data_IF_242888442692
#
_entry.id   IF_242888442692
#
_cell.length_a   1.000
_cell.length_b   1.000
_cell.length_c   1.000
_cell.angle_alpha   90.00
_cell.angle_beta   90.00
_cell.angle_gamma   90.00
#
_symmetry.space_group_name_H-M   'P 1'
#
loop_
_entity.id
_entity.type
_entity.pdbx_description
1 polymer ?
#
# COMPACT_ATOMS: atom_id res chain seq x y z
N UNK A 1 -14.88 -21.24 36.83
CA UNK A 1 -16.39 -22.16 36.50
C UNK A 1 -16.83 -22.11 37.65
N UNK A 2 -18.50 -21.93 37.72
CA UNK A 2 -19.14 -22.33 38.97
C UNK A 2 -19.46 -23.82 39.21
N UNK A 3 -18.85 -24.35 40.87
CA UNK A 3 -18.80 -25.80 40.87
C UNK A 3 -19.74 -26.54 40.52
N UNK A 4 -21.18 -25.56 40.87
CA UNK A 4 -22.35 -26.22 40.10
C UNK A 4 -22.41 -27.18 38.46
N UNK A 5 -21.30 -26.10 38.12
CA UNK A 5 -21.81 -26.55 36.62
C UNK A 5 -20.50 -28.01 36.06
N UNK A 6 -19.79 -28.05 37.27
CA UNK A 6 -18.73 -29.10 36.79
C UNK A 6 -19.58 -30.23 37.12
N UNK A 7 -20.31 -30.31 38.07
CA UNK A 7 -20.63 -31.59 38.73
C UNK A 7 -21.91 -31.84 37.66
N UNK A 8 -22.90 -30.77 36.85
CA UNK A 8 -23.59 -30.93 35.90
C UNK A 8 -22.95 -31.50 34.48
N UNK A 9 -21.90 -30.97 34.19
CA UNK A 9 -21.00 -31.35 33.19
C UNK A 9 -20.70 -33.07 33.47
N UNK A 10 -20.00 -33.39 34.84
CA UNK A 10 -19.37 -34.71 34.79
C UNK A 10 -21.07 -35.66 34.85
N UNK A 11 -22.15 -35.24 35.82
CA UNK A 11 -23.47 -35.65 35.67
C UNK A 11 -24.30 -36.17 34.26
N UNK A 12 -24.38 -35.10 33.22
CA UNK A 12 -24.92 -34.99 31.95
C UNK A 12 -23.68 -36.17 30.75
N UNK A 13 -22.30 -35.65 31.52
CA UNK A 13 -21.41 -36.49 30.53
C UNK A 13 -22.34 -38.45 31.05
N UNK A 14 -22.14 -38.65 31.89
CA UNK A 14 -22.19 -39.79 32.48
C UNK A 14 -23.14 -40.24 31.81
N UNK A 15 -24.48 -39.80 32.34
CA UNK A 15 -25.44 -40.15 31.59
C UNK A 15 -26.04 -40.54 30.12
N UNK A 16 -24.93 -39.76 29.37
CA UNK A 16 -24.97 -39.96 27.54
C UNK A 16 -24.72 -40.90 27.42
N UNK A 17 -23.11 -41.31 27.94
CA UNK A 17 -22.50 -42.07 28.06
C UNK A 17 -22.52 -43.83 28.35
N UNK A 18 -24.12 -43.51 29.11
CA UNK A 18 -24.70 -44.76 29.63
C UNK A 18 -25.70 -44.97 28.68
N UNK A 19 -25.93 -43.90 28.27
CA UNK A 19 -27.35 -44.00 27.34
C UNK A 19 -26.98 -44.28 25.86
N UNK A 20 -25.77 -44.28 25.49
CA UNK A 20 -25.40 -44.88 24.35
C UNK A 20 -24.37 -46.20 24.84
N UNK A 21 -24.97 -46.80 25.65
CA UNK A 21 -24.50 -48.17 25.68
C UNK A 21 -23.40 -48.65 26.60
N UNK A 22 -22.50 -47.92 27.00
CA UNK A 22 -21.33 -47.77 27.59
C UNK A 22 -21.48 -48.62 28.81
N UNK A 23 -21.29 -49.78 29.60
CA UNK A 23 -21.05 -50.22 31.07
C UNK A 23 -19.61 -50.00 31.39
N UNK A 24 -18.78 -49.42 30.77
CA UNK A 24 -17.64 -49.62 31.12
C UNK A 24 -16.84 -48.20 30.62
N UNK A 25 -15.68 -47.60 31.14
CA UNK A 25 -14.96 -46.85 30.83
C UNK A 25 -13.43 -46.26 31.06
N UNK A 26 -11.95 -46.47 29.92
CA UNK A 26 -11.17 -46.87 30.60
C UNK A 26 -10.99 -45.59 31.17
N UNK A 27 -9.66 -45.92 32.25
CA UNK A 27 -9.03 -45.15 33.26
C UNK A 27 -8.31 -43.79 32.29
N UNK A 28 -7.78 -43.87 30.92
CA UNK A 28 -7.04 -43.44 30.18
C UNK A 28 -8.39 -42.02 29.42
N UNK A 29 -9.14 -42.58 29.29
CA UNK A 29 -10.29 -41.36 28.57
C UNK A 29 -11.12 -40.65 30.17
N UNK A 30 -11.02 -41.63 31.33
CA UNK A 30 -11.83 -40.63 32.65
C UNK A 30 -10.69 -39.66 33.18
N UNK A 31 -9.70 -39.71 32.76
CA UNK A 31 -7.90 -38.87 33.01
C UNK A 31 -7.83 -38.05 31.58
N UNK A 32 -8.76 -37.52 30.60
CA UNK A 32 -8.57 -37.35 28.98
C UNK A 32 -9.63 -36.38 29.84
N UNK A 33 -10.88 -36.77 30.66
CA UNK A 33 -12.04 -36.05 30.51
C UNK A 33 -12.28 -35.06 31.81
N UNK A 34 -11.38 -35.48 32.90
CA UNK A 34 -11.37 -34.49 34.17
C UNK A 34 -10.10 -33.43 33.54
N UNK A 35 -9.10 -33.71 32.62
CA UNK A 35 -7.90 -32.75 32.12
C UNK A 35 -8.73 -31.76 31.99
N UNK A 36 -9.63 -32.16 30.75
CA UNK A 36 -10.42 -31.08 29.76
C UNK A 36 -11.19 -30.33 30.66
N UNK A 37 -12.19 -30.77 31.75
CA UNK A 37 -12.60 -30.27 32.31
C UNK A 37 -11.94 -29.05 33.30
N UNK A 38 -10.43 -29.57 34.09
CA UNK A 38 -9.77 -28.96 34.61
C UNK A 38 -9.13 -28.00 33.90
N UNK A 39 -9.32 -28.24 32.53
CA UNK A 39 -8.69 -26.70 31.82
C UNK A 39 -9.43 -25.84 31.42
N UNK A 40 -10.88 -26.21 30.92
CA UNK A 40 -12.00 -25.41 31.08
C UNK A 40 -12.15 -24.46 32.28
N UNK A 41 -12.13 -25.27 33.37
CA UNK A 41 -12.05 -24.94 35.01
C UNK A 41 -11.46 -23.23 35.46
N UNK A 42 -10.25 -23.76 34.60
CA UNK A 42 -9.08 -22.61 34.89
C UNK A 42 -8.72 -21.66 34.48
N UNK A 43 -9.65 -21.66 33.11
CA UNK A 43 -9.89 -20.31 32.27
C UNK A 43 -11.01 -19.62 32.35
N UNK A 44 -11.68 -20.13 33.37
CA UNK A 44 -13.13 -19.77 33.39
C UNK A 44 -13.14 -18.96 34.63
N UNK A 45 -13.42 -17.49 35.01
CA UNK A 45 -13.59 -16.96 36.39
C UNK A 45 -14.14 -17.63 37.28
N UNK A 46 -13.83 -17.35 38.50
CA UNK A 46 -14.55 -18.42 39.73
C UNK A 46 -15.94 -18.30 39.64
N UNK A 47 -16.40 -16.96 39.97
CA UNK A 47 -18.34 -16.73 40.02
C UNK A 47 -18.84 -16.81 38.08
N UNK A 48 -18.20 -16.74 36.83
CA UNK A 48 -18.80 -17.17 35.88
C UNK A 48 -19.10 -18.46 35.31
N UNK A 49 -20.39 -18.35 34.43
CA UNK A 49 -20.60 -19.65 33.94
C UNK A 49 -19.28 -20.07 32.67
N UNK A 50 -18.96 -21.19 32.58
CA UNK A 50 -18.22 -21.41 30.91
C UNK A 50 -18.53 -20.60 29.96
N UNK A 51 -20.21 -20.87 29.58
CA UNK A 51 -20.66 -19.98 28.97
C UNK A 51 -20.68 -19.04 28.32
N UNK A 52 -21.34 -18.01 29.55
CA UNK A 52 -20.99 -16.91 29.34
C UNK A 52 -19.52 -16.37 29.22
N UNK A 53 -18.49 -16.92 30.03
CA UNK A 53 -17.18 -16.67 29.53
C UNK A 53 -16.26 -17.27 28.25
N UNK A 54 -16.56 -17.98 27.66
CA UNK A 54 -16.49 -18.77 26.51
C UNK A 54 -17.08 -17.00 25.20
N UNK A 55 -18.22 -17.08 25.46
CA UNK A 55 -18.89 -15.49 24.35
C UNK A 55 -18.17 -14.76 25.01
N UNK A 56 -17.87 -14.28 26.34
CA UNK A 56 -17.04 -13.00 26.27
C UNK A 56 -15.81 -13.13 25.84
N UNK A 57 -14.97 -14.30 25.62
CA UNK A 57 -13.61 -14.16 24.86
C UNK A 57 -13.92 -14.34 23.93
N UNK A 58 -15.39 -14.69 23.14
CA UNK A 58 -15.73 -14.85 21.76
C UNK A 58 -15.67 -13.37 21.23
N UNK A 59 -16.33 -12.66 21.80
CA UNK A 59 -16.64 -11.20 21.62
C UNK A 59 -15.32 -10.33 21.64
N UNK A 60 -14.42 -10.83 22.67
CA UNK A 60 -13.07 -9.58 23.01
C UNK A 60 -12.43 -10.09 21.56
N UNK A 61 -12.31 -11.21 21.07
CA UNK A 61 -11.41 -12.09 20.17
C UNK A 61 -12.15 -11.13 18.83
N UNK A 62 -13.68 -11.31 18.47
CA UNK A 62 -14.02 -10.63 17.39
C UNK A 62 -13.58 -9.02 17.51
N UNK A 63 -14.16 -8.35 18.62
CA UNK A 63 -13.78 -6.91 18.37
C UNK A 63 -12.17 -6.64 18.42
N UNK A 64 -11.62 -7.86 18.60
CA UNK A 64 -9.84 -7.42 18.09
C UNK A 64 -9.59 -7.44 16.80
N UNK A 65 -10.47 -8.66 15.89
CA UNK A 65 -10.66 -8.78 14.87
C UNK A 65 -10.44 -7.73 14.19
N UNK A 66 -11.97 -7.66 14.23
CA UNK A 66 -12.44 -5.95 13.92
C UNK A 66 -11.95 -4.72 14.09
N UNK A 67 -11.32 -4.54 15.28
CA UNK A 67 -10.46 -3.54 14.73
C UNK A 67 -8.99 -3.30 14.12
N UNK A 68 -8.23 -4.54 14.43
CA UNK A 68 -7.07 -4.75 13.72
C UNK A 68 -7.68 -4.62 12.19
N UNK A 69 -8.70 -5.79 11.29
CA UNK A 69 -9.01 -5.10 9.87
C UNK A 69 -9.32 -3.45 10.07
N UNK A 70 -10.19 -2.87 10.52
CA UNK A 70 -9.84 -1.22 10.73
C UNK A 70 -9.09 -0.58 10.81
N UNK A 71 -8.01 -1.10 11.39
CA UNK A 71 -6.52 0.15 11.53
C UNK A 71 -5.60 -0.39 10.38
N UNK A 72 -6.15 -1.73 9.75
CA UNK A 72 -5.40 -2.29 8.10
C UNK A 72 -6.11 -1.60 7.36
N UNK A 73 -7.18 -1.36 7.36
CA UNK A 73 -7.56 -0.44 6.46
C UNK A 73 -7.70 1.00 5.87
N UNK A 74 -7.40 1.90 7.35
CA UNK A 74 -6.89 2.94 7.80
C UNK A 74 -5.61 3.53 7.05
N UNK A 75 -4.66 2.12 7.47
CA UNK A 75 -2.99 2.21 7.39
C UNK A 75 -3.15 2.37 5.56
N UNK A 76 -3.91 1.26 4.78
CA UNK A 76 -3.93 1.39 3.46
C UNK A 76 -4.33 2.55 3.24
N UNK A 77 -5.32 3.13 3.23
CA UNK A 77 -5.96 4.34 2.98
C UNK A 77 -4.78 5.24 3.30
N UNK A 78 -4.44 5.68 4.11
CA UNK A 78 -3.07 6.78 4.61
C UNK A 78 -2.47 6.74 3.39
N UNK A 79 -1.57 5.53 3.58
CA UNK A 79 -0.75 4.70 2.52
C UNK A 79 -0.81 5.34 1.17
N UNK A 80 -2.02 4.73 0.92
CA UNK A 80 -2.41 5.41 -0.49
C UNK A 80 -2.56 7.06 -0.87
N UNK A 81 -2.88 7.93 -0.12
CA UNK A 81 -3.14 8.94 -0.18
C UNK A 81 -1.75 9.50 -0.05
N UNK A 82 -0.94 9.12 0.87
CA UNK A 82 0.74 9.47 1.05
C UNK A 82 1.41 9.45 -0.30
N UNK A 83 1.07 7.91 -0.85
CA UNK A 83 2.07 7.87 -2.09
C UNK A 83 1.16 9.34 -3.31
N UNK A 84 -0.10 9.06 -3.49
CA UNK A 84 -0.80 9.76 -4.68
C UNK A 84 -0.05 11.30 -4.02
N UNK A 85 0.21 12.07 -3.07
CA UNK A 85 0.47 12.86 -2.65
C UNK A 85 1.89 13.41 -2.42
N UNK A 86 2.93 12.59 -2.69
CA UNK A 86 4.54 12.34 -3.42
C UNK A 86 4.40 12.15 -4.68
N UNK A 87 3.53 11.49 -5.01
CA UNK A 87 3.83 11.27 -6.74
C UNK A 87 3.74 12.66 -7.72
N UNK A 88 2.52 13.50 -6.89
CA UNK A 88 1.90 14.68 -7.56
C UNK A 88 3.19 15.87 -6.75
N UNK A 89 3.67 15.58 -6.07
CA UNK A 89 5.16 16.57 -5.84
C UNK A 89 6.06 16.05 -6.34
N UNK A 90 6.41 14.92 -7.04
CA UNK A 90 7.28 14.65 -7.73
C UNK A 90 7.09 15.09 -9.16
N UNK A 91 5.87 15.33 -10.01
CA UNK A 91 5.04 15.34 -10.91
C UNK A 91 5.95 16.50 -10.95
N UNK A 92 5.19 17.78 -10.39
CA UNK A 92 5.34 19.09 -10.05
C UNK A 92 6.86 19.49 -10.24
N UNK A 93 7.71 19.23 -8.83
CA UNK A 93 8.91 19.58 -9.29
C UNK A 93 9.85 19.19 -10.65
N UNK A 94 9.12 17.73 -11.27
CA UNK A 94 10.15 17.47 -12.35
C UNK A 94 9.32 18.45 -13.50
N UNK A 95 8.16 18.90 -13.80
CA UNK A 95 7.64 19.88 -14.58
C UNK A 95 8.64 21.40 -13.94
N UNK A 96 8.94 21.86 -13.00
CA UNK A 96 9.03 23.09 -12.64
C UNK A 96 10.83 23.10 -12.98
N UNK A 97 11.39 22.12 -12.52
CA UNK A 97 13.19 22.15 -13.37
C UNK A 97 13.39 22.08 -14.84
N UNK A 98 12.47 20.89 -15.49
CA UNK A 98 12.23 20.85 -16.73
C UNK A 98 11.92 22.20 -17.79
N UNK A 99 10.96 22.96 -16.80
CA UNK A 99 10.39 24.09 -17.63
C UNK A 99 11.11 25.18 -17.46
N UNK A 100 11.64 25.46 -16.14
CA UNK A 100 12.24 26.54 -15.46
C UNK A 100 13.65 26.45 -16.69
N UNK A 101 14.70 25.14 -16.58
CA UNK A 101 15.44 25.01 -17.08
C UNK A 101 15.44 25.30 -19.23
N UNK A 102 14.45 24.83 -19.51
CA UNK A 102 13.95 25.14 -20.68
C UNK A 102 13.78 26.37 -21.10
N UNK A 103 13.19 27.42 -20.39
CA UNK A 103 12.87 28.93 -20.51
C UNK A 103 14.63 29.61 -20.38
N UNK A 104 14.99 28.80 -19.35
CA UNK A 104 16.16 30.00 -18.98
C UNK A 104 17.31 29.44 -19.97
N UNK A 105 17.45 28.10 -21.02
CA UNK A 105 18.22 28.49 -22.29
C UNK A 105 17.88 28.87 -23.54
N UNK A 106 16.15 29.15 -23.74
CA UNK A 106 15.74 29.49 -24.57
C UNK A 106 16.22 30.58 -24.58
N UNK A 107 15.73 31.87 -23.45
CA UNK A 107 16.42 32.87 -22.88
C UNK A 107 18.11 33.26 -23.22
N UNK A 108 18.90 32.43 -22.83
CA UNK A 108 20.54 32.63 -23.24
C UNK A 108 20.50 32.33 -24.79
N UNK A 109 20.21 31.32 -25.19
CA UNK A 109 19.80 31.29 -27.09
C UNK A 109 19.64 32.48 -27.51
N UNK A 110 18.64 33.51 -27.35
CA UNK A 110 17.71 34.09 -28.24
C UNK A 110 18.60 35.53 -27.72
N UNK A 111 19.32 35.93 -26.40
CA UNK A 111 20.37 36.75 -25.90
C UNK A 111 21.71 36.42 -26.76
N UNK A 112 22.18 35.28 -27.35
CA UNK A 112 23.32 34.87 -28.12
C UNK A 112 23.52 34.72 -29.18
N UNK A 113 21.95 34.77 -29.74
CA UNK A 113 21.87 34.01 -31.57
C UNK A 113 22.67 34.43 -32.50
N UNK A 114 23.00 35.75 -32.23
CA UNK A 114 23.54 36.52 -33.18
C UNK A 114 25.18 36.80 -33.18
N UNK A 115 25.95 36.57 -31.99
CA UNK A 115 26.97 36.86 -31.67
C UNK A 115 27.60 35.37 -32.14
N UNK A 116 28.99 36.03 -33.06
CA UNK A 116 29.89 34.93 -33.32
C UNK A 116 30.64 34.48 -32.74
N UNK A 117 30.78 34.91 -31.47
CA UNK A 117 31.78 33.85 -30.15
C UNK A 117 31.07 33.03 -29.54
N UNK A 118 29.55 33.37 -29.46
CA UNK A 118 29.00 32.33 -28.96
C UNK A 118 28.56 30.97 -29.88
N UNK A 119 28.47 30.94 -31.46
CA UNK A 119 28.27 30.11 -32.31
C UNK A 119 28.89 28.41 -31.82
N UNK A 120 29.68 28.41 -31.10
CA UNK A 120 30.30 27.53 -31.13
C UNK A 120 29.34 26.48 -29.90
N UNK A 121 28.83 27.28 -28.77
CA UNK A 121 28.08 26.86 -28.20
C UNK A 121 26.42 26.07 -28.05
N UNK A 122 26.25 27.04 -29.02
CA UNK A 122 24.69 26.93 -30.09
C UNK A 122 24.31 25.25 -30.09
N UNK A 123 24.51 24.77 -30.77
CA UNK A 123 24.35 23.58 -30.99
C UNK A 123 24.24 22.50 -29.75
N UNK A 124 25.14 22.09 -28.94
CA UNK A 124 25.40 21.90 -27.40
C UNK A 124 23.60 22.25 -26.05
N UNK A 125 23.93 23.79 -26.86
CA UNK A 125 22.61 24.42 -25.60
C UNK A 125 21.38 23.74 -26.82
N UNK A 126 21.30 23.70 -28.00
CA UNK A 126 20.14 23.58 -28.25
C UNK A 126 19.62 21.98 -28.29
N UNK A 127 20.74 21.28 -28.11
CA UNK A 127 20.58 19.66 -27.43
C UNK A 127 19.91 19.96 -26.41
N UNK A 128 20.71 20.63 -25.09
CA UNK A 128 20.05 20.96 -23.92
C UNK A 128 18.47 21.07 -23.69
N UNK A 129 18.26 21.91 -24.79
CA UNK A 129 16.80 22.16 -24.70
C UNK A 129 15.98 21.42 -25.07
N UNK A 130 16.61 20.66 -26.44
CA UNK A 130 15.48 19.62 -26.41
C UNK A 130 15.25 18.69 -25.48
N UNK A 131 16.35 18.17 -24.71
CA UNK A 131 16.00 17.36 -23.57
C UNK A 131 15.47 18.14 -22.56
N UNK A 132 15.58 19.00 -22.12
CA UNK A 132 14.91 19.52 -21.09
C UNK A 132 13.11 19.62 -21.83
N UNK A 133 12.56 20.01 -22.89
CA UNK A 133 11.59 20.17 -23.37
C UNK A 133 10.69 18.56 -23.66
N UNK A 134 11.74 17.52 -23.67
CA UNK A 134 11.04 16.45 -23.51
C UNK A 134 10.79 15.79 -22.06
N UNK A 135 11.47 16.30 -21.08
CA UNK A 135 11.76 16.01 -19.65
C UNK A 135 10.41 16.83 -19.35
N UNK A 136 9.42 18.01 -19.60
CA UNK A 136 8.46 18.35 -19.81
C UNK A 136 7.13 17.62 -20.06
N UNK A 137 7.64 17.24 -21.45
CA UNK A 137 6.47 16.43 -22.18
C UNK A 137 6.19 14.81 -21.15
N UNK A 138 7.84 14.46 -21.31
CA UNK A 138 7.91 13.16 -20.39
C UNK A 138 6.71 13.15 -18.83
N UNK A 139 6.93 14.80 -18.09
CA UNK A 139 6.35 14.66 -17.02
C UNK A 139 4.58 14.80 -17.15
N UNK A 140 4.20 15.76 -18.35
CA UNK A 140 2.97 15.93 -18.52
C UNK A 140 2.00 14.65 -19.07
N UNK A 141 2.96 13.62 -20.00
CA UNK A 141 2.48 12.52 -19.86
C UNK A 141 2.68 11.54 -19.08
N UNK A 142 3.07 11.89 -18.13
CA UNK A 142 2.91 10.69 -16.38
C UNK A 142 2.06 11.51 -15.95
N UNK A 143 1.51 12.50 -15.78
CA UNK A 143 0.20 13.16 -15.44
C UNK A 143 -1.20 12.90 -15.24
N UNK A 144 -0.80 12.85 -16.97
CA UNK A 144 -2.18 11.95 -17.67
C UNK A 144 -2.17 10.35 -17.29
N UNK A 145 -0.98 10.02 -17.48
CA UNK A 145 -1.34 8.41 -16.90
C UNK A 145 -1.42 8.50 -16.01
N UNK A 146 -1.38 8.72 -14.92
CA UNK A 146 -1.94 8.84 -13.65
C UNK A 146 -3.11 8.84 -13.77
N UNK A 147 -4.02 9.69 -14.48
CA UNK A 147 -5.58 10.26 -14.50
C UNK A 147 -5.94 8.99 -14.61
N UNK A 148 -5.67 8.38 -15.93
CA UNK A 148 -6.02 7.00 -16.43
C UNK A 148 -5.62 5.55 -15.32
N UNK A 149 -4.80 5.53 -15.02
CA UNK A 149 -4.66 4.96 -13.73
C UNK A 149 -5.91 4.69 -12.59
N UNK A 150 -6.07 6.23 -12.25
CA UNK A 150 -7.60 6.01 -11.35
C UNK A 150 -8.22 6.08 -11.36
N UNK A 151 -9.10 6.45 -12.94
CA UNK A 151 -10.26 5.66 -13.76
C UNK A 151 -9.83 4.63 -13.78
N UNK A 152 -8.95 3.82 -13.84
CA UNK A 152 -8.63 2.34 -13.80
C UNK A 152 -9.03 1.87 -12.39
N UNK A 153 -8.33 1.83 -11.41
CA UNK A 153 -8.54 1.68 -10.05
C UNK A 153 -10.06 1.78 -9.82
N UNK A 154 -10.86 2.90 -10.12
CA UNK A 154 -12.03 3.28 -9.87
C UNK A 154 -12.87 2.29 -10.89
N UNK A 155 -13.05 1.43 -11.40
CA UNK A 155 -12.97 0.45 -12.22
C UNK A 155 -14.11 0.96 -13.43
N UNK A 156 -13.63 2.38 -14.08
CA UNK A 156 -13.96 2.81 -15.05
C UNK A 156 -14.28 1.86 -16.44
N UNK A 157 -13.55 1.02 -16.40
CA UNK A 157 -13.23 0.67 -18.03
C UNK A 157 -13.48 -0.62 -17.51
N UNK A 158 -14.58 -1.43 -16.99
CA UNK A 158 -15.29 -2.70 -16.95
C UNK A 158 -14.71 -3.73 -16.45
N UNK A 159 -14.49 -5.07 -16.88
CA UNK A 159 -13.69 -6.11 -16.68
C UNK A 159 -12.08 -6.00 -16.45
N UNK A 160 -11.83 -4.94 -17.18
CA UNK A 160 -10.43 -4.71 -17.65
C UNK A 160 -9.86 -3.52 -16.93
N UNK A 161 -10.53 -2.95 -16.00
CA UNK A 161 -10.27 -1.55 -15.32
C UNK A 161 -8.82 -1.98 -13.91
N UNK A 162 -9.02 -2.59 -13.59
CA UNK A 162 -8.00 -3.13 -12.83
C UNK A 162 -6.77 -3.51 -13.43
N UNK A 163 -6.42 -4.09 -14.74
CA UNK A 163 -5.01 -4.01 -15.62
C UNK A 163 -5.13 -2.56 -16.28
N UNK A 164 -5.82 -2.03 -16.41
CA UNK A 164 -5.84 -0.56 -17.36
C UNK A 164 -5.01 0.51 -16.17
N UNK A 165 -5.24 0.38 -14.42
CA UNK A 165 -5.45 1.35 -13.59
C UNK A 165 -3.38 0.81 -13.75
N UNK A 166 -3.14 -0.46 -13.37
CA UNK A 166 -1.64 -1.16 -13.54
C UNK A 166 -0.63 -0.42 -14.48
N UNK A 167 -1.55 -0.16 -15.98
CA UNK A 167 -0.37 0.10 -16.69
C UNK A 167 -0.03 1.69 -16.81
N UNK A 168 -1.38 2.61 -16.55
CA UNK A 168 -1.14 3.78 -16.19
C UNK A 168 -0.41 4.21 -15.24
N UNK A 169 -0.56 3.31 -14.15
CA UNK A 169 0.75 3.23 -13.01
C UNK A 169 1.96 3.59 -13.27
N UNK A 170 2.42 2.27 -13.94
CA UNK A 170 3.82 1.99 -14.51
C UNK A 170 4.29 3.09 -15.64
N UNK A 171 3.50 3.40 -16.44
CA UNK A 171 3.56 4.69 -17.37
C UNK A 171 4.06 6.15 -16.60
N UNK A 172 3.07 6.18 -15.48
CA UNK A 172 3.82 7.36 -14.72
C UNK A 172 4.67 7.29 -13.74
N UNK A 173 5.28 5.87 -13.65
CA UNK A 173 6.58 6.14 -13.09
C UNK A 173 7.61 6.17 -13.64
N UNK A 174 7.37 5.40 -14.95
CA UNK A 174 8.55 5.65 -15.98
C UNK A 174 8.58 6.94 -16.71
N UNK A 175 7.81 7.55 -17.05
CA UNK A 175 7.06 9.13 -17.59
C UNK A 175 8.03 10.08 -16.41
N UNK A 176 7.96 9.47 -14.83
CA UNK A 176 8.95 10.75 -14.01
C UNK A 176 10.25 10.11 -14.20
N UNK A 177 10.63 9.07 -13.99
CA UNK A 177 11.96 9.12 -14.24
C UNK A 177 12.67 9.16 -15.62
N UNK A 178 11.89 8.99 -16.41
CA UNK A 178 12.13 9.23 -17.56
C UNK A 178 12.60 10.70 -17.97
N UNK A 179 11.41 11.57 -17.34
CA UNK A 179 11.83 12.97 -17.11
C UNK A 179 12.78 13.68 -16.13
N UNK A 180 13.17 13.11 -15.11
CA UNK A 180 14.58 13.10 -14.14
C UNK A 180 16.02 12.71 -15.36
N UNK A 181 15.77 11.98 -15.69
CA UNK A 181 16.75 11.70 -16.57
C UNK A 181 17.12 12.46 -17.35
N UNK A 182 15.97 12.66 -18.31
CA UNK A 182 16.42 13.88 -19.42
C UNK A 182 16.70 15.32 -18.90
N UNK A 183 16.41 15.42 -17.62
CA UNK A 183 16.69 16.75 -17.09
C UNK A 183 18.21 16.76 -16.65
N UNK A 184 18.49 15.46 -16.02
CA UNK A 184 20.19 15.16 -15.67
C UNK A 184 20.99 15.31 -16.92
N UNK A 185 20.60 14.46 -18.01
CA UNK A 185 21.22 14.58 -19.46
C UNK A 185 21.53 16.32 -19.61
N UNK A 186 20.71 17.05 -19.54
CA UNK A 186 20.16 18.05 -20.38
C UNK A 186 20.92 19.46 -19.65
N UNK A 187 21.00 18.95 -18.18
CA UNK A 187 21.83 19.93 -17.57
C UNK A 187 23.51 19.35 -17.70
N UNK A 188 23.51 18.07 -17.88
CA UNK A 188 25.20 17.90 -18.11
C UNK A 188 25.64 18.45 -19.61
N UNK A 189 24.69 18.00 -20.70
CA UNK A 189 25.06 19.37 -22.42
C UNK A 189 24.97 20.49 -21.69
N UNK A 190 24.06 21.41 -21.16
CA UNK A 190 24.67 22.85 -20.95
C UNK A 190 25.61 23.27 -20.01
N UNK A 191 26.32 22.30 -19.34
CA UNK A 191 27.33 22.72 -18.68
C UNK A 191 28.49 22.05 -19.69
N UNK A 192 28.60 21.27 -20.50
CA UNK A 192 29.44 20.97 -21.68
C UNK A 192 29.34 21.98 -22.48
N UNK A 193 28.73 22.59 -22.51
CA UNK A 193 28.42 23.98 -23.77
C UNK A 193 29.24 25.37 -23.22
N UNK A 194 29.55 25.13 -21.58
CA UNK A 194 29.70 26.42 -21.22
C UNK A 194 31.22 26.14 -20.83
N UNK A 195 31.65 24.73 -20.84
CA UNK A 195 33.20 24.72 -20.43
C UNK A 195 34.28 23.90 -21.71
N UNK A 196 33.58 23.86 -23.31
CA UNK A 196 34.24 23.73 -24.12
C UNK A 196 34.38 24.98 -25.23
#
# INVERSE_FOLDING_TARGET
>A
MKTNEVFEIIKNTIGITREGGATQVSLDDLQAFVQEVEKTASLTPADVSAGEAAMEAYKADLSAWVSSRQQDHETDLEMLRSAITTGQSALKSSLLINGGASVAILGFIGSVWSDPKTNMMLPSLSISLLLFVWGVLSAAVATGATYVSQAGYGREFGPKSQTIGRLGHVAAVLGVVGAYTLFGLGAWRAYVAFNG
#
